data_IF_658506839359
#
_entry.id   IF_658506839359
#
_cell.length_a   1.000
_cell.length_b   1.000
_cell.length_c   1.000
_cell.angle_alpha   90.00
_cell.angle_beta   90.00
_cell.angle_gamma   90.00
#
_symmetry.space_group_name_H-M   'P 1'
#
loop_
_entity.id
_entity.type
_entity.pdbx_description
1 polymer ?
#
# COMPACT_ATOMS: atom_id res chain seq x y z
N UNK A 1 -7.35 -30.11 4.39
CA UNK A 1 -6.72 -28.42 4.48
C UNK A 1 -6.87 -27.46 3.28
N UNK A 2 -7.50 -26.86 3.95
CA UNK A 2 -7.62 -25.44 2.81
C UNK A 2 -5.96 -25.02 2.92
N UNK A 3 -5.01 -24.40 1.64
CA UNK A 3 -4.45 -24.50 1.93
C UNK A 3 -4.22 -22.65 2.14
N UNK A 4 -3.66 -22.42 3.49
CA UNK A 4 -3.71 -20.92 3.73
C UNK A 4 -2.97 -20.06 2.96
N UNK A 5 -3.71 -19.39 1.55
CA UNK A 5 -3.20 -18.85 1.14
C UNK A 5 -2.33 -17.69 1.98
N UNK A 6 -0.60 -16.86 1.59
CA UNK A 6 -0.15 -16.34 2.45
C UNK A 6 -0.24 -14.67 1.31
N UNK A 7 -0.94 -13.80 1.91
CA UNK A 7 -0.54 -12.29 1.71
C UNK A 7 0.35 -11.45 2.31
N UNK A 8 1.37 -10.58 1.99
CA UNK A 8 2.31 -9.97 3.01
C UNK A 8 2.02 -8.84 2.00
N UNK A 9 1.45 -7.63 3.45
CA UNK A 9 0.88 -5.94 2.03
C UNK A 9 2.16 -5.61 2.65
N UNK A 10 2.56 -4.72 1.60
CA UNK A 10 3.81 -3.62 1.71
C UNK A 10 3.55 -2.41 1.48
N UNK A 11 2.47 -1.42 1.86
CA UNK A 11 1.98 -0.75 1.77
C UNK A 11 1.65 0.29 3.00
N UNK A 12 1.70 1.70 2.42
CA UNK A 12 1.24 2.79 3.24
C UNK A 12 -0.06 2.94 3.38
N UNK A 13 -0.53 3.08 4.81
CA UNK A 13 -2.04 3.12 4.44
C UNK A 13 -2.15 4.61 5.15
N UNK A 14 -3.09 5.35 4.86
CA UNK A 14 -4.03 6.77 5.20
C UNK A 14 -5.37 6.13 5.49
N UNK A 15 -5.90 4.71 5.77
CA UNK A 15 -6.91 4.32 5.44
C UNK A 15 -7.38 4.49 7.25
N UNK A 16 -8.94 4.42 6.97
CA UNK A 16 -9.08 4.52 8.75
C UNK A 16 -8.76 5.44 9.43
N UNK A 17 -7.76 6.87 9.03
CA UNK A 17 -7.85 7.97 9.82
C UNK A 17 -8.84 8.14 9.88
N UNK A 18 -8.57 8.92 11.12
CA UNK A 18 -9.67 10.02 12.21
C UNK A 18 -10.02 10.96 11.14
N UNK A 19 -10.86 11.05 10.39
CA UNK A 19 -11.54 12.58 9.37
C UNK A 19 -11.47 13.51 10.44
N UNK A 20 -10.47 14.30 10.17
CA UNK A 20 -10.71 15.93 11.21
C UNK A 20 -11.96 16.49 11.24
N UNK A 21 -12.87 16.02 10.62
CA UNK A 21 -14.23 16.80 11.11
C UNK A 21 -14.90 17.17 12.20
N UNK A 22 -14.71 18.34 12.16
CA UNK A 22 -14.94 18.71 13.71
C UNK A 22 -13.81 18.65 14.85
N UNK A 23 -12.62 18.64 14.22
CA UNK A 23 -11.51 18.55 14.61
C UNK A 23 -11.07 19.95 15.45
N UNK A 24 -10.72 20.39 17.31
CA UNK A 24 -10.72 21.64 17.18
C UNK A 24 -9.42 22.47 16.56
N UNK A 25 -9.42 23.37 16.02
CA UNK A 25 -8.77 24.45 15.28
C UNK A 25 -7.92 24.77 16.24
N UNK A 26 -7.94 24.85 17.46
CA UNK A 26 -6.81 25.43 18.53
C UNK A 26 -6.15 24.32 19.45
N UNK A 27 -6.39 23.21 18.93
CA UNK A 27 -6.11 21.64 19.60
C UNK A 27 -4.93 20.92 18.70
N UNK A 28 -3.62 20.80 19.68
CA UNK A 28 -2.77 19.76 18.60
C UNK A 28 -3.14 18.46 18.91
N UNK A 29 -3.50 17.88 17.32
CA UNK A 29 -3.89 16.49 16.82
C UNK A 29 -3.68 15.19 18.06
N UNK A 30 -2.42 15.20 18.58
CA UNK A 30 -2.38 14.63 20.24
C UNK A 30 -3.03 14.42 21.03
N UNK A 31 -3.68 15.63 21.52
CA UNK A 31 -4.41 15.80 22.29
C UNK A 31 -5.93 15.91 22.19
N UNK A 32 -6.68 15.82 21.12
CA UNK A 32 -7.71 15.54 20.55
C UNK A 32 -8.06 13.93 21.14
N UNK A 33 -9.10 14.14 21.44
CA UNK A 33 -10.13 12.81 22.06
C UNK A 33 -11.56 12.94 21.64
N UNK A 34 -11.89 10.85 20.92
CA UNK A 34 -13.62 11.21 20.45
C UNK A 34 -14.13 11.21 21.91
N UNK A 35 -15.11 11.76 22.35
CA UNK A 35 -16.10 12.11 22.84
C UNK A 35 -17.04 10.72 23.24
N UNK A 36 -17.42 10.39 24.22
CA UNK A 36 -18.21 8.67 24.47
C UNK A 36 -17.56 7.50 23.77
N UNK A 37 -16.47 7.86 22.64
CA UNK A 37 -15.90 6.20 22.45
C UNK A 37 -14.35 5.91 22.91
N UNK A 38 -14.57 5.00 23.92
CA UNK A 38 -13.53 4.48 24.81
C UNK A 38 -12.05 3.97 23.97
N UNK A 39 -11.98 4.07 22.73
CA UNK A 39 -10.68 3.96 21.78
C UNK A 39 -10.22 4.79 20.66
N UNK A 40 -9.22 5.47 21.08
CA UNK A 40 -8.59 6.46 20.28
C UNK A 40 -7.60 5.49 19.52
N UNK A 41 -7.55 6.08 17.90
CA UNK A 41 -6.50 4.87 17.43
C UNK A 41 -5.08 6.10 17.15
N UNK A 42 -4.56 6.63 17.83
CA UNK A 42 -3.59 8.16 17.59
C UNK A 42 -2.60 7.20 16.77
N UNK A 43 -2.44 5.88 16.21
CA UNK A 43 -1.81 5.38 15.30
C UNK A 43 -2.18 5.63 14.13
N UNK A 44 -3.63 5.55 14.02
CA UNK A 44 -3.91 5.72 12.50
C UNK A 44 -4.48 7.28 12.35
N UNK A 45 -4.09 8.15 12.84
CA UNK A 45 -4.16 9.91 12.77
C UNK A 45 -3.34 10.04 11.36
N UNK A 46 -2.82 9.44 11.14
CA UNK A 46 -1.70 9.63 10.27
C UNK A 46 -1.35 8.53 8.81
N UNK A 47 -0.74 8.31 8.02
CA UNK A 47 -0.76 7.55 7.65
C UNK A 47 0.83 6.22 7.98
N UNK A 48 0.24 5.13 7.95
CA UNK A 48 1.25 4.29 8.84
C UNK A 48 1.40 3.07 7.82
N UNK A 49 1.94 2.06 8.28
CA UNK A 49 2.75 1.14 7.87
C UNK A 49 1.76 -0.28 7.76
N UNK A 50 2.10 -1.01 6.93
CA UNK A 50 0.94 -2.54 7.09
C UNK A 50 1.34 -3.01 8.28
N UNK A 51 0.72 -3.61 8.67
CA UNK A 51 1.13 -4.53 9.38
C UNK A 51 2.60 -5.59 9.71
N UNK A 52 2.52 -5.92 8.05
CA UNK A 52 3.58 -7.06 7.93
C UNK A 52 5.08 -5.53 7.37
N UNK A 53 5.03 -4.80 7.09
CA UNK A 53 6.04 -3.98 7.52
C UNK A 53 6.82 -3.48 8.47
N UNK A 54 6.35 -4.12 9.57
CA UNK A 54 6.59 -3.84 11.12
C UNK A 54 7.69 -4.54 10.95
N UNK A 55 8.22 -5.64 10.28
CA UNK A 55 8.99 -6.50 10.41
C UNK A 55 10.04 -5.74 9.06
N UNK A 56 11.18 -5.09 9.99
CA UNK A 56 11.64 -4.19 9.19
C UNK A 56 12.52 -4.91 8.14
N UNK A 57 13.43 -5.57 9.05
CA UNK A 57 14.16 -6.80 8.19
C UNK A 57 13.79 -7.30 6.93
N UNK A 58 12.69 -8.01 7.43
CA UNK A 58 11.76 -8.68 6.06
C UNK A 58 11.52 -7.78 4.81
N UNK A 59 10.87 -6.66 5.41
CA UNK A 59 10.81 -5.81 4.44
C UNK A 59 12.27 -4.85 3.53
N UNK A 60 12.83 -4.65 4.31
CA UNK A 60 14.39 -4.50 3.44
C UNK A 60 14.83 -5.33 2.78
N UNK A 61 14.69 -6.25 3.15
CA UNK A 61 15.27 -7.45 1.93
C UNK A 61 14.58 -7.67 1.15
N UNK A 62 13.24 -7.45 0.84
CA UNK A 62 12.37 -7.72 -0.41
C UNK A 62 12.63 -6.61 -0.87
N UNK A 63 12.58 -4.95 -0.33
CA UNK A 63 13.02 -3.79 -1.29
C UNK A 63 14.44 -4.35 -2.09
N UNK A 64 15.62 -4.71 -1.37
CA UNK A 64 16.69 -4.63 -1.95
C UNK A 64 16.52 -5.35 -3.23
N UNK A 65 15.92 -6.79 -2.83
CA UNK A 65 15.77 -8.27 -3.78
C UNK A 65 14.91 -7.30 -5.32
N UNK A 66 14.03 -6.84 -4.78
CA UNK A 66 13.09 -6.28 -6.23
C UNK A 66 13.40 -4.62 -6.27
N UNK A 67 14.83 -4.09 -6.40
CA UNK A 67 14.83 -2.55 -6.64
C UNK A 67 15.12 -2.66 -7.81
N UNK A 68 15.73 -3.40 -8.99
CA UNK A 68 15.46 -3.45 -10.23
C UNK A 68 14.51 -3.82 -10.83
N UNK A 69 13.62 -4.72 -10.30
CA UNK A 69 12.35 -5.35 -10.79
C UNK A 69 11.70 -4.13 -10.79
N UNK A 70 11.18 -3.11 -9.76
CA UNK A 70 10.49 -2.22 -9.67
C UNK A 70 10.75 -0.99 -10.42
N UNK A 71 12.23 -0.85 -11.00
CA UNK A 71 12.63 0.20 -12.00
C UNK A 71 12.50 -0.37 -13.11
N UNK A 72 12.10 -1.46 -13.59
CA UNK A 72 11.87 -1.67 -14.95
C UNK A 72 10.25 -1.66 -15.24
N UNK A 73 9.22 -1.84 -14.22
CA UNK A 73 8.15 -1.65 -13.71
C UNK A 73 7.80 0.06 -13.81
N UNK A 74 8.56 0.84 -13.10
CA UNK A 74 8.55 1.95 -12.93
C UNK A 74 8.87 2.63 -14.85
N UNK A 75 9.99 2.43 -15.75
CA UNK A 75 10.24 2.48 -16.83
C UNK A 75 9.00 2.34 -17.53
N UNK A 76 8.77 0.89 -17.81
CA UNK A 76 7.41 0.40 -18.61
C UNK A 76 6.19 0.77 -18.18
N UNK A 77 5.86 1.24 -17.14
CA UNK A 77 4.56 1.92 -16.97
C UNK A 77 4.43 3.20 -17.02
N UNK A 78 5.59 4.55 -17.42
CA UNK A 78 5.71 5.22 -17.63
C UNK A 78 5.70 5.10 -19.39
N UNK A 79 6.14 4.68 -19.75
CA UNK A 79 6.11 4.10 -21.40
C UNK A 79 5.16 4.01 -22.00
N UNK A 80 4.03 2.97 -21.47
CA UNK A 80 3.29 2.11 -22.19
C UNK A 80 2.23 3.33 -21.18
N UNK A 81 1.79 3.51 -20.12
CA UNK A 81 0.46 4.12 -19.30
C UNK A 81 1.09 5.54 -18.73
N UNK A 82 1.46 6.55 -19.58
CA UNK A 82 2.23 7.86 -19.15
C UNK A 82 1.13 8.57 -17.87
N UNK A 83 -0.60 8.56 -18.58
CA UNK A 83 -1.60 8.97 -17.75
C UNK A 83 -2.06 8.01 -16.26
N UNK A 84 -1.94 7.07 -16.46
CA UNK A 84 -1.87 6.29 -15.29
C UNK A 84 -0.85 6.64 -14.28
N UNK A 85 0.19 6.96 -14.71
CA UNK A 85 1.16 7.04 -14.04
C UNK A 85 1.72 8.25 -13.17
N UNK A 86 0.86 9.23 -14.13
CA UNK A 86 1.29 10.53 -13.66
C UNK A 86 -0.47 10.62 -12.20
N UNK A 87 -1.00 9.90 -12.85
CA UNK A 87 -2.13 10.25 -11.57
C UNK A 87 -1.81 9.12 -10.43
N UNK A 88 -1.34 8.46 -10.84
CA UNK A 88 -0.74 7.16 -9.18
C UNK A 88 0.29 8.14 -8.41
N UNK A 89 1.07 8.64 -9.51
CA UNK A 89 2.37 9.23 -8.89
C UNK A 89 2.00 10.92 -8.03
N UNK A 90 1.08 11.29 -8.11
CA UNK A 90 0.30 12.45 -7.56
C UNK A 90 0.00 12.27 -6.04
N UNK A 91 -0.39 10.75 -6.17
CA UNK A 91 -1.08 10.54 -4.95
C UNK A 91 0.16 9.91 -3.58
N UNK A 92 1.27 9.08 -4.70
CA UNK A 92 2.36 8.52 -3.75
C UNK A 92 3.45 10.43 -3.13
N UNK A 93 3.13 11.06 -3.88
CA UNK A 93 4.46 12.25 -3.58
C UNK A 93 3.35 13.07 -2.67
N UNK A 94 1.53 12.66 -2.02
CA UNK A 94 1.31 13.13 -1.46
C UNK A 94 1.35 12.60 -0.13
N UNK A 95 1.56 11.31 -0.01
CA UNK A 95 1.62 10.70 1.05
C UNK A 95 2.71 11.56 2.49
N UNK A 96 1.78 11.42 3.38
CA UNK A 96 2.65 12.46 4.97
C UNK A 96 3.67 11.51 4.44
N UNK A 97 4.99 12.48 5.44
CA UNK A 97 6.45 12.32 5.67
C UNK A 97 7.28 12.33 4.45
N UNK A 98 7.31 12.26 3.27
CA UNK A 98 8.11 12.53 2.38
C UNK A 98 8.44 11.13 1.95
N UNK A 99 7.91 10.15 2.35
CA UNK A 99 8.67 8.70 2.42
C UNK A 99 8.14 8.05 1.12
N UNK A 100 9.49 8.13 0.05
CA UNK A 100 9.18 7.10 -1.37
C UNK A 100 8.82 5.84 -0.92
N UNK A 101 7.92 5.38 -2.17
CA UNK A 101 7.20 3.88 -1.97
C UNK A 101 8.52 3.32 -3.04
N UNK A 102 8.98 1.92 -2.60
CA UNK A 102 10.01 1.24 -3.83
C UNK A 102 9.72 1.19 -4.65
N UNK A 103 8.56 1.08 -5.17
CA UNK A 103 7.43 0.67 -6.30
C UNK A 103 6.83 1.97 -6.47
N UNK A 104 7.34 2.81 -6.93
CA UNK A 104 6.82 4.14 -7.31
C UNK A 104 6.67 4.35 -8.87
N UNK A 105 5.72 4.00 -9.24
CA UNK A 105 4.65 4.86 -8.67
C UNK A 105 3.15 4.33 -7.97
N UNK A 106 3.43 3.60 -7.93
CA UNK A 106 2.78 2.23 -6.88
C UNK A 106 2.87 2.74 -5.18
N UNK A 107 1.78 3.20 -4.24
CA UNK A 107 2.07 3.04 -3.06
C UNK A 107 2.32 2.26 -2.06
N UNK A 108 2.96 1.12 -3.06
CA UNK A 108 3.12 -0.18 -2.56
C UNK A 108 2.86 -1.53 -2.87
N UNK A 109 3.48 -2.37 -2.87
CA UNK A 109 3.56 -3.76 -3.21
C UNK A 109 2.52 -4.94 -2.11
N UNK A 110 2.35 -6.33 -2.75
CA UNK A 110 1.91 -7.55 -1.87
C UNK A 110 2.24 -8.54 -2.60
N UNK A 111 3.06 -9.45 -1.73
CA UNK A 111 3.29 -10.76 -1.78
C UNK A 111 2.49 -11.73 -1.95
N UNK A 112 1.72 -12.52 -3.39
CA UNK A 112 1.07 -13.64 -2.67
C UNK A 112 1.86 -14.74 -3.00
N UNK A 113 1.67 -15.83 -2.01
CA UNK A 113 2.42 -16.85 -1.78
C UNK A 113 1.25 -17.78 -2.22
N UNK A 114 1.65 -18.89 -3.23
CA UNK A 114 0.73 -20.10 -3.73
C UNK A 114 -0.97 -19.20 -4.14
N UNK A 115 -0.98 -17.89 -4.62
CA UNK A 115 -2.47 -16.98 -4.53
C UNK A 115 -3.61 -17.99 -5.57
N UNK A 116 -4.35 -17.79 -4.70
CA UNK A 116 -5.89 -18.63 -5.05
C UNK A 116 -6.88 -17.13 -4.80
N UNK A 117 -6.86 -16.39 -5.11
CA UNK A 117 -7.86 -15.27 -4.99
C UNK A 117 -9.64 -15.39 -5.78
N UNK A 118 -10.70 -15.00 -5.14
CA UNK A 118 -11.89 -14.67 -5.85
C UNK A 118 -12.10 -13.86 -6.82
N UNK A 119 -12.64 -13.59 -8.03
CA UNK A 119 -12.84 -12.12 -8.23
C UNK A 119 -13.44 -11.64 -7.60
N UNK A 120 -12.73 -10.15 -7.28
CA UNK A 120 -13.10 -9.01 -7.39
C UNK A 120 -12.58 -7.93 -7.46
N UNK A 121 -12.89 -6.44 -6.93
CA UNK A 121 -11.49 -5.47 -7.29
C UNK A 121 -11.32 -5.34 -6.13
N UNK A 122 -9.88 -5.00 -6.44
CA UNK A 122 -9.59 -3.73 -5.24
C UNK A 122 -10.01 -2.64 -4.91
N UNK A 123 -11.05 -2.68 -3.64
CA UNK A 123 -11.93 -1.47 -3.85
C UNK A 123 -10.76 -0.12 -2.77
N UNK A 124 -9.70 -0.02 -3.11
CA UNK A 124 -8.35 0.33 -2.33
C UNK A 124 -7.65 1.01 -3.25
N UNK A 125 -7.47 0.73 -4.65
CA UNK A 125 -6.66 1.13 -5.40
C UNK A 125 -7.10 1.65 -6.31
N UNK A 126 -6.46 3.53 -6.66
CA UNK A 126 -6.89 4.30 -7.36
C UNK A 126 -7.41 4.56 -9.00
N UNK A 127 -6.46 3.95 -9.30
CA UNK A 127 -6.63 3.60 -10.82
C UNK A 127 -6.18 2.16 -11.28
N UNK A 128 -5.00 1.89 -11.33
CA UNK A 128 -4.72 0.13 -11.50
C UNK A 128 -3.93 -0.27 -10.48
N UNK A 129 -3.64 -1.20 -10.64
CA UNK A 129 -2.82 -2.32 -9.98
C UNK A 129 -1.85 -3.01 -11.12
N UNK A 130 -0.38 -3.45 -10.90
CA UNK A 130 -0.21 -4.34 -11.65
C UNK A 130 0.10 -5.68 -10.85
N UNK A 131 0.17 -6.91 -11.41
CA UNK A 131 -0.08 -8.09 -10.99
C UNK A 131 1.16 -8.84 -11.52
N UNK A 132 2.22 -9.49 -11.22
CA UNK A 132 3.25 -9.92 -12.09
C UNK A 132 3.88 -11.01 -11.37
N UNK A 133 2.90 -12.53 -12.11
CA UNK A 133 3.74 -14.06 -11.59
C UNK A 133 4.88 -14.48 -11.50
N UNK A 134 5.00 -14.78 -10.97
CA UNK A 134 6.93 -15.55 -10.62
C UNK A 134 6.67 -17.19 -10.71
N UNK A 135 7.25 -17.47 -11.47
CA UNK A 135 7.13 -19.64 -11.68
C UNK A 135 6.40 -19.58 -12.84
N UNK A 136 6.40 -21.09 -13.21
CA UNK A 136 5.88 -21.70 -14.85
C UNK A 136 4.39 -22.33 -13.70
N UNK A 137 3.40 -21.73 -14.79
CA UNK A 137 2.27 -21.79 -14.06
C UNK A 137 1.35 -22.44 -15.66
N UNK A 138 0.63 -23.52 -15.34
CA UNK A 138 -0.58 -23.52 -16.15
C UNK A 138 -2.04 -23.25 -15.92
N UNK A 139 -2.48 -22.26 -16.96
CA UNK A 139 -3.41 -21.82 -16.18
C UNK A 139 -3.68 -20.57 -15.61
N UNK A 140 -4.53 -19.95 -15.34
CA UNK A 140 -3.88 -18.76 -13.99
C UNK A 140 -4.66 -17.22 -14.75
N UNK A 141 -5.17 -17.14 -15.66
CA UNK A 141 -5.75 -16.57 -16.53
C UNK A 141 -6.66 -15.19 -15.69
N UNK A 142 -6.42 -13.49 -15.56
CA UNK A 142 -7.05 -12.49 -15.24
C UNK A 142 -7.86 -12.36 -15.53
#
# INVERSE_FOLDING_TARGET
EFFKYLACHYSWYARYAEKGTNAPDNAHPDNVRRDHKGRVNFEQRNAHRSKDMKNVEQYAILVEAYTDFFELLRVALKEYLPDDYDELSIYVEQLPLDASSPCYPFGGFVINLSACTWAHRDAGDKRLCLVVPFGEYEGGEL
#
